data_IF_707545911724
#
_entry.id   IF_707545911724
#
_cell.length_a   1.000
_cell.length_b   1.000
_cell.length_c   1.000
_cell.angle_alpha   90.00
_cell.angle_beta   90.00
_cell.angle_gamma   90.00
#
_symmetry.space_group_name_H-M   'P 1'
#
loop_
_entity.id
_entity.type
_entity.pdbx_description
1 polymer ?
#
# COMPACT_ATOMS: atom_id res chain seq x y z
N UNK A 1 -18.23 1.76 15.54
CA UNK A 1 -17.23 3.16 15.08
C UNK A 1 -15.86 2.43 14.70
N UNK A 2 -15.12 2.34 15.38
CA UNK A 2 -13.90 1.93 15.47
C UNK A 2 -13.12 1.31 14.43
N UNK A 3 -14.28 0.23 14.21
CA UNK A 3 -13.71 -0.32 12.91
C UNK A 3 -13.46 0.74 11.71
N UNK A 4 -14.63 1.06 11.27
CA UNK A 4 -15.04 2.12 10.51
C UNK A 4 -14.21 3.13 9.83
N UNK A 5 -13.73 3.97 11.23
CA UNK A 5 -12.78 4.62 11.23
C UNK A 5 -10.92 4.32 10.90
N UNK A 6 -10.62 2.90 11.82
CA UNK A 6 -9.67 2.38 11.24
C UNK A 6 -9.49 2.06 10.22
N UNK A 7 -10.49 1.57 9.74
CA UNK A 7 -10.69 1.44 8.08
C UNK A 7 -10.38 2.47 7.00
N UNK A 8 -10.71 4.24 7.44
CA UNK A 8 -10.65 4.89 6.27
C UNK A 8 -9.48 5.53 6.81
N UNK A 9 -9.21 5.55 8.18
CA UNK A 9 -7.45 6.04 8.37
C UNK A 9 -6.73 5.53 7.16
N UNK A 10 -6.70 3.60 7.83
CA UNK A 10 -5.84 3.15 6.94
C UNK A 10 -5.75 3.37 5.49
N UNK A 11 -6.74 3.32 4.92
CA UNK A 11 -7.25 3.46 3.79
C UNK A 11 -6.70 4.87 3.21
N UNK A 12 -6.55 5.91 3.79
CA UNK A 12 -6.47 7.53 3.65
C UNK A 12 -4.73 7.66 3.87
N UNK A 13 -4.50 6.78 4.85
CA UNK A 13 -2.95 6.67 4.99
C UNK A 13 -2.12 6.34 4.33
N UNK A 14 -2.62 5.41 3.04
CA UNK A 14 -2.02 4.68 2.06
C UNK A 14 -2.00 5.89 0.72
N UNK A 15 -2.23 7.41 1.06
CA UNK A 15 -2.29 8.40 -0.07
C UNK A 15 -1.51 9.51 0.35
N UNK A 16 -1.71 10.03 1.91
CA UNK A 16 -1.45 11.18 2.18
C UNK A 16 -0.24 11.52 3.50
N UNK A 17 -0.79 10.18 4.62
CA UNK A 17 -0.36 10.24 6.04
C UNK A 17 0.52 9.24 6.74
N UNK A 18 1.77 9.66 6.48
CA UNK A 18 2.08 8.46 6.74
C UNK A 18 1.68 8.43 8.47
N UNK A 19 1.94 7.21 9.21
CA UNK A 19 1.87 6.62 10.26
C UNK A 19 0.74 6.76 11.08
N UNK A 20 -0.63 7.28 10.79
CA UNK A 20 -2.18 7.98 11.29
C UNK A 20 -2.43 6.77 11.51
N UNK A 21 -1.87 5.69 10.55
CA UNK A 21 -3.21 4.57 11.06
C UNK A 21 -2.42 3.59 12.00
N UNK A 22 -1.13 3.04 12.22
CA UNK A 22 -0.60 2.76 12.95
C UNK A 22 -0.78 3.33 14.46
N UNK A 23 -0.85 4.32 14.73
CA UNK A 23 -1.21 5.08 16.11
C UNK A 23 -2.58 4.43 16.30
N UNK A 24 -2.98 5.11 15.16
CA UNK A 24 -4.59 4.41 15.63
C UNK A 24 -5.09 2.87 16.04
N UNK A 25 -4.17 2.24 15.00
CA UNK A 25 -4.39 0.79 15.25
C UNK A 25 -3.63 0.32 16.83
N UNK A 26 -2.49 0.75 17.07
CA UNK A 26 -1.99 0.52 18.43
C UNK A 26 -2.89 0.97 19.68
N UNK A 27 -3.45 2.37 19.65
CA UNK A 27 -4.45 2.66 20.36
C UNK A 27 -5.98 1.79 20.41
N UNK A 28 -6.31 1.25 19.41
CA UNK A 28 -7.48 0.15 19.41
C UNK A 28 -7.10 -1.06 19.95
N UNK A 29 -6.10 -1.26 20.04
CA UNK A 29 -5.38 -2.77 20.46
C UNK A 29 -5.30 -2.59 21.95
N UNK A 30 -4.85 -0.81 22.84
CA UNK A 30 -5.02 -0.65 24.15
C UNK A 30 -6.35 -0.87 25.01
N UNK A 31 -7.24 -0.63 24.15
CA UNK A 31 -8.78 -0.59 24.57
C UNK A 31 -9.47 -1.66 24.55
N UNK A 32 -8.95 -3.25 23.93
CA UNK A 32 -8.75 -4.22 24.31
C UNK A 32 -9.86 -4.71 23.25
N UNK A 33 -9.88 -4.09 22.09
CA UNK A 33 -10.56 -4.30 20.64
C UNK A 33 -9.82 -5.75 19.80
N UNK A 34 -10.39 -6.63 19.70
CA UNK A 34 -10.07 -7.96 18.54
C UNK A 34 -8.73 -7.55 18.16
N UNK A 35 -7.51 -8.09 18.28
CA UNK A 35 -6.42 -7.75 17.52
C UNK A 35 -6.63 -8.70 16.37
N UNK A 36 -7.20 -9.60 15.82
CA UNK A 36 -7.52 -10.49 14.59
C UNK A 36 -8.37 -9.42 13.69
N UNK A 37 -9.31 -8.95 14.07
CA UNK A 37 -10.38 -7.98 13.73
C UNK A 37 -9.85 -6.62 13.23
N UNK A 38 -8.71 -6.09 13.72
CA UNK A 38 -8.42 -5.12 13.93
C UNK A 38 -7.25 -5.47 12.67
N UNK A 39 -6.48 -6.31 12.27
CA UNK A 39 -5.12 -6.53 11.28
C UNK A 39 -5.98 -6.91 9.77
N UNK A 40 -7.57 -7.40 10.08
CA UNK A 40 -8.18 -7.79 8.81
C UNK A 40 -8.38 -6.16 8.63
N UNK A 41 -9.01 -5.36 9.30
CA UNK A 41 -9.87 -4.16 8.71
C UNK A 41 -8.44 -3.67 7.89
N UNK A 42 -7.53 -3.21 9.18
CA UNK A 42 -6.31 -2.37 8.51
C UNK A 42 -5.65 -2.33 7.51
N UNK A 43 -5.40 -3.66 7.43
CA UNK A 43 -5.19 -4.54 5.95
C UNK A 43 -5.73 -4.07 4.69
N UNK A 44 -6.99 -4.60 4.99
CA UNK A 44 -7.96 -3.91 3.92
C UNK A 44 -8.08 -2.56 3.32
N UNK A 45 -8.56 -1.90 5.14
CA UNK A 45 -8.37 -0.26 4.25
C UNK A 45 -7.15 0.22 3.66
N UNK A 46 -5.99 -0.27 3.65
CA UNK A 46 -4.40 0.02 3.54
C UNK A 46 -4.41 -0.35 2.00
N UNK A 47 -4.49 -1.73 1.86
CA UNK A 47 -4.80 -2.28 0.22
C UNK A 47 -5.56 -1.77 -0.64
N UNK A 48 -6.92 -1.13 -0.29
CA UNK A 48 -7.35 -0.34 -1.31
C UNK A 48 -6.96 0.91 -1.30
N UNK A 49 -6.59 0.95 -0.31
CA UNK A 49 -6.07 2.72 -0.54
C UNK A 49 -4.97 2.69 -1.55
N UNK A 50 -3.83 1.74 -1.49
CA UNK A 50 -2.48 1.23 -2.54
C UNK A 50 -3.42 1.11 -3.91
N UNK A 51 -4.39 0.08 -3.73
CA UNK A 51 -5.25 0.29 -5.00
C UNK A 51 -5.58 1.41 -6.10
N UNK A 52 -6.25 2.38 -5.19
CA UNK A 52 -6.06 3.54 -5.83
C UNK A 52 -4.58 4.36 -5.99
N UNK A 53 -3.89 4.27 -5.59
CA UNK A 53 -2.68 4.88 -5.98
C UNK A 53 -1.71 4.18 -7.23
N UNK A 54 -1.89 2.64 -7.49
CA UNK A 54 -1.68 2.07 -8.66
C UNK A 54 -3.05 2.51 -9.95
N UNK A 55 -3.91 2.74 -9.52
CA UNK A 55 -4.98 3.37 -10.39
C UNK A 55 -4.23 4.95 -11.26
N UNK A 56 -4.39 5.37 -10.04
CA UNK A 56 -3.80 6.59 -10.24
C UNK A 56 -2.70 6.75 -11.14
N UNK A 57 -1.81 5.97 -10.92
CA UNK A 57 -0.21 6.25 -11.93
C UNK A 57 -0.11 5.55 -12.92
N UNK A 58 -1.71 4.49 -13.29
CA UNK A 58 -1.59 3.95 -14.94
C UNK A 58 -2.88 5.20 -15.53
N UNK A 59 -3.96 5.68 -14.75
CA UNK A 59 -3.96 7.24 -15.41
C UNK A 59 -3.19 8.19 -15.86
N UNK A 60 -2.15 8.60 -14.81
CA UNK A 60 -1.00 9.32 -15.47
C UNK A 60 -0.13 8.80 -16.29
N UNK A 61 -0.04 7.40 -16.74
CA UNK A 61 0.87 6.90 -17.61
C UNK A 61 -0.14 7.29 -19.10
N UNK A 62 -0.93 7.26 -18.76
CA UNK A 62 -2.46 7.08 -19.93
C UNK A 62 -2.13 8.35 -20.50
N UNK A 63 -2.53 9.23 -19.76
CA UNK A 63 -2.55 10.75 -19.87
C UNK A 63 -0.84 11.51 -20.39
N UNK A 64 0.08 11.12 -20.21
CA UNK A 64 1.20 11.36 -20.01
C UNK A 64 1.80 10.75 -22.02
N UNK A 65 1.63 9.53 -22.26
CA UNK A 65 1.61 8.69 -23.46
C UNK A 65 0.61 9.93 -24.35
N UNK A 66 -0.53 9.84 -24.09
CA UNK A 66 -1.27 10.76 -25.43
C UNK A 66 -1.25 12.20 -25.31
N UNK A 67 -0.45 12.75 -24.51
CA UNK A 67 0.57 13.74 -24.63
C UNK A 67 1.78 14.14 -25.20
N UNK A 68 2.50 13.34 -25.46
CA UNK A 68 3.81 12.80 -25.48
C UNK A 68 4.95 12.68 -24.81
N UNK A 69 4.74 13.29 -23.52
CA UNK A 69 5.28 13.42 -22.39
C UNK A 69 6.14 12.30 -21.96
N UNK A 70 5.71 11.23 -22.22
CA UNK A 70 6.44 10.09 -21.66
C UNK A 70 6.94 9.06 -23.50
N UNK A 71 7.62 8.57 -22.99
CA UNK A 71 8.34 7.50 -24.87
C UNK A 71 7.84 5.78 -24.24
N UNK A 72 6.70 5.42 -25.20
CA UNK A 72 6.62 4.23 -24.73
C UNK A 72 7.88 3.41 -25.13
N UNK A 73 8.98 3.36 -25.20
CA UNK A 73 10.23 2.62 -25.25
C UNK A 73 11.14 3.04 -24.06
N UNK A 74 10.93 3.40 -23.53
CA UNK A 74 11.10 3.89 -22.07
C UNK A 74 10.31 3.28 -21.09
N UNK A 75 8.74 3.54 -21.30
CA UNK A 75 8.20 2.63 -20.09
C UNK A 75 8.37 1.25 -20.33
N UNK A 76 8.39 0.68 -21.53
CA UNK A 76 8.32 -0.89 -21.59
C UNK A 76 9.46 -1.35 -20.86
N UNK A 77 10.98 -0.48 -21.44
CA UNK A 77 12.26 -1.27 -20.68
C UNK A 77 11.78 -0.80 -18.81
N UNK A 78 11.15 0.40 -18.35
CA UNK A 78 11.05 -0.07 -17.30
C UNK A 78 10.27 -1.05 -17.01
N UNK A 79 8.87 -1.63 -17.62
CA UNK A 79 8.36 -2.36 -17.35
C UNK A 79 9.11 -3.54 -16.86
N UNK A 80 9.74 -3.80 -18.11
CA UNK A 80 10.55 -5.40 -17.59
C UNK A 80 11.37 -5.64 -16.56
N UNK A 81 12.11 -4.30 -16.29
CA UNK A 81 13.08 -4.43 -15.39
C UNK A 81 11.99 -4.28 -13.72
N UNK A 82 10.91 -4.08 -13.62
CA UNK A 82 9.95 -3.86 -12.97
C UNK A 82 9.20 -5.18 -13.22
N UNK A 83 8.91 -5.80 -13.55
CA UNK A 83 8.65 -7.26 -13.79
C UNK A 83 9.68 -8.46 -13.26
N UNK A 84 10.87 -8.31 -13.30
CA UNK A 84 12.16 -9.04 -13.05
C UNK A 84 12.17 -8.51 -11.29
N UNK A 85 12.56 -7.08 -10.52
CA UNK A 85 12.58 -6.85 -9.51
C UNK A 85 11.41 -6.30 -8.96
N UNK A 86 10.38 -5.65 -9.31
CA UNK A 86 9.32 -5.45 -8.74
C UNK A 86 8.16 -6.13 -7.77
N UNK A 87 8.49 -7.23 -7.89
CA UNK A 87 7.74 -8.01 -6.72
C UNK A 87 8.33 -8.12 -5.42
N UNK A 88 9.89 -8.14 -5.37
CA UNK A 88 10.91 -7.47 -3.97
C UNK A 88 10.58 -6.25 -3.92
N UNK A 89 9.88 -5.50 -4.56
CA UNK A 89 10.33 -3.71 -4.48
C UNK A 89 8.85 -3.21 -4.13
N UNK A 90 7.84 -4.02 -3.89
CA UNK A 90 6.91 -4.06 -3.55
C UNK A 90 6.20 -4.71 -1.94
N UNK A 91 6.90 -5.71 -2.02
CA UNK A 91 7.08 -6.49 -1.07
C UNK A 91 7.62 -5.06 0.53
N UNK A 92 8.22 -4.27 -0.15
CA UNK A 92 8.88 -3.08 0.40
C UNK A 92 7.77 -1.57 0.73
N UNK A 93 6.51 -2.00 0.37
CA UNK A 93 5.78 -1.58 0.23
C UNK A 93 5.23 -0.58 1.67
N UNK A 94 4.93 -1.62 2.69
CA UNK A 94 5.06 -1.59 3.99
C UNK A 94 6.05 -0.45 4.72
N UNK A 95 6.93 0.12 4.24
CA UNK A 95 7.92 1.22 4.56
C UNK A 95 7.55 2.21 5.08
N UNK A 96 7.64 3.10 6.05
CA UNK A 96 7.17 4.74 5.85
C UNK A 96 8.00 5.07 4.82
N UNK A 97 7.01 6.37 4.03
CA UNK A 97 7.17 7.07 3.69
C UNK A 97 7.17 6.68 1.73
N UNK A 98 8.03 5.64 1.93
CA UNK A 98 8.62 4.60 0.28
C UNK A 98 7.41 4.52 -0.28
N UNK A 99 6.74 3.55 0.72
CA UNK A 99 5.94 2.34 0.57
C UNK A 99 4.60 2.83 -0.77
N UNK A 100 3.54 3.95 -0.22
CA UNK A 100 2.58 4.49 -1.38
C UNK A 100 3.34 4.81 -2.82
N UNK A 101 4.13 5.70 -2.72
CA UNK A 101 5.28 6.12 -4.26
C UNK A 101 5.21 4.49 -5.06
N UNK A 102 5.63 3.82 -4.25
CA UNK A 102 6.08 2.17 -5.16
C UNK A 102 4.71 1.99 -5.54
N UNK A 103 3.91 2.16 -4.71
CA UNK A 103 2.44 1.43 -5.12
C UNK A 103 1.81 2.24 -6.90
N UNK A 104 2.12 3.34 -6.60
CA UNK A 104 2.07 4.43 -7.95
C UNK A 104 2.79 4.20 -8.95
N UNK A 105 4.05 3.96 -8.49
CA UNK A 105 4.84 3.39 -9.86
C UNK A 105 4.71 2.23 -10.33
N UNK A 106 4.19 0.99 -9.43
CA UNK A 106 3.70 0.23 -10.19
C UNK A 106 2.41 0.32 -11.49
N UNK A 107 1.56 1.27 -10.58
CA UNK A 107 0.81 1.30 -11.64
C UNK A 107 1.12 2.55 -12.65
N UNK A 108 1.98 3.03 -12.87
CA UNK A 108 2.86 4.00 -14.02
C UNK A 108 2.87 2.85 -14.96
N UNK A 109 3.98 1.74 -14.22
CA UNK A 109 5.04 0.66 -15.51
C UNK A 109 3.51 -0.64 -15.75
N UNK A 110 2.06 -0.51 -15.19
CA UNK A 110 0.95 -1.06 -16.07
C UNK A 110 1.63 -2.50 -15.17
N UNK A 111 1.85 -2.56 -14.38
CA UNK A 111 2.43 -3.65 -13.12
C UNK A 111 0.87 -5.12 -13.41
N UNK A 112 1.06 -6.35 -13.36
CA UNK A 112 0.29 -7.41 -13.38
C UNK A 112 -0.87 -6.64 -11.98
N UNK A 113 -1.88 -6.65 -12.06
CA UNK A 113 -3.14 -6.25 -11.03
C UNK A 113 -3.44 -6.92 -10.24
N UNK A 114 -3.01 -8.59 -10.16
CA UNK A 114 -3.40 -10.04 -9.43
C UNK A 114 -1.87 -9.73 -8.53
N UNK A 115 -0.86 -9.87 -9.34
CA UNK A 115 0.56 -9.78 -9.01
C UNK A 115 0.63 -8.75 -7.59
N UNK A 116 0.39 -7.46 -8.17
CA UNK A 116 0.22 -6.02 -6.91
C UNK A 116 -0.41 -6.11 -5.81
N UNK A 117 -2.12 -6.62 -6.55
CA UNK A 117 -3.23 -6.84 -4.68
C UNK A 117 -2.31 -7.71 -4.20
N UNK A 118 -2.03 -9.04 -4.62
CA UNK A 118 -1.31 -9.60 -3.99
C UNK A 118 -0.21 -9.24 -2.77
N UNK A 119 0.97 -9.23 -3.67
CA UNK A 119 1.78 -8.47 -3.20
C UNK A 119 1.71 -7.87 -1.94
N UNK A 120 0.69 -6.75 -2.00
CA UNK A 120 0.54 -5.28 -1.56
C UNK A 120 -0.33 -5.90 -0.36
N UNK A 121 -1.34 -6.60 -0.37
CA UNK A 121 -1.76 -7.15 1.08
C UNK A 121 -0.68 -8.06 1.72
N UNK A 122 -0.18 -8.99 1.50
CA UNK A 122 1.11 -9.32 2.24
C UNK A 122 1.63 -8.45 3.06
N UNK A 123 2.30 -7.26 2.20
CA UNK A 123 2.98 -6.24 2.57
C UNK A 123 2.28 -5.78 3.66
N UNK A 124 1.19 -4.71 3.55
CA UNK A 124 0.40 -4.45 4.25
C UNK A 124 0.06 -5.35 6.00
N UNK A 125 -0.42 -6.42 5.43
CA UNK A 125 -0.62 -7.20 6.65
C UNK A 125 1.07 -7.78 7.11
N UNK A 126 1.96 -7.77 6.86
CA UNK A 126 3.50 -7.34 7.36
C UNK A 126 3.44 -6.70 8.22
N UNK A 127 3.05 -5.15 7.53
CA UNK A 127 3.19 -3.81 8.51
C UNK A 127 2.25 -3.76 9.86
N UNK A 128 1.61 -4.52 9.80
CA UNK A 128 -0.17 -4.21 10.83
C UNK A 128 0.57 -5.18 11.61
N UNK A 129 0.99 -6.67 11.59
CA UNK A 129 1.33 -7.58 12.49
C UNK A 129 2.94 -7.16 12.84
N UNK A 130 3.81 -6.95 12.17
CA UNK A 130 4.96 -6.12 12.97
C UNK A 130 4.32 -5.07 14.28
N UNK A 131 3.94 -4.21 13.92
CA UNK A 131 3.01 -3.13 14.93
C UNK A 131 2.61 -3.98 15.76
N UNK A 132 1.59 -5.15 15.34
CA UNK A 132 1.00 -5.88 16.84
C UNK A 132 1.92 -6.67 17.58
N UNK A 133 3.39 -7.17 17.03
CA UNK A 133 4.25 -7.84 17.23
C UNK A 133 5.04 -6.89 18.78
N UNK A 134 5.09 -5.65 18.18
CA UNK A 134 5.95 -4.54 18.70
C UNK A 134 4.94 -4.39 20.00
N UNK A 135 3.63 -3.97 20.34
CA UNK A 135 2.77 -3.63 20.77
C UNK A 135 2.84 -4.91 22.06
N UNK A 136 2.25 -5.67 21.31
CA UNK A 136 2.73 -7.43 22.33
C UNK A 136 3.99 -7.17 22.82
N UNK A 137 5.46 -6.76 23.06
CA UNK A 137 6.28 -7.00 23.84
C UNK A 137 6.83 -6.02 24.85
N UNK A 138 6.12 -4.73 24.63
CA UNK A 138 5.82 -3.58 25.77
C UNK A 138 4.72 -3.62 26.54
N UNK A 139 3.45 -4.39 26.33
CA UNK A 139 2.66 -4.45 27.26
C UNK A 139 2.36 -5.55 27.99
#
# INVERSE_FOLDING_TARGET
MSFLSLFFTSFASATLLPGGSEALFVYLLSEHLNPFLLLVVATLGNTLGSCVNYILGKYATDFALRKNYMNEKHLQKASTLFEKYGAWSLLFSWLPIIGDPLTFVAGIVRYAWWKFVIIVAFAKLARYGFVYLGFLAIS
#
